data_IF_697701724540
#
_entry.id   IF_697701724540
#
_cell.length_a   1.000
_cell.length_b   1.000
_cell.length_c   1.000
_cell.angle_alpha   90.00
_cell.angle_beta   90.00
_cell.angle_gamma   90.00
#
_symmetry.space_group_name_H-M   'P 1'
#
loop_
_entity.id
_entity.type
_entity.pdbx_description
1 polymer ?
#
# COMPACT_ATOMS: atom_id res chain seq x y z
N UNK A 1 19.43 16.41 -12.10
CA UNK A 1 19.94 15.98 -10.44
C UNK A 1 19.69 16.94 -9.09
N UNK A 2 18.90 17.35 -8.38
CA UNK A 2 18.97 18.15 -7.01
C UNK A 2 19.96 18.27 -6.31
N UNK A 3 20.58 18.16 -5.60
CA UNK A 3 21.68 17.87 -4.94
C UNK A 3 20.44 18.15 -3.46
N UNK A 4 20.66 16.65 -2.73
CA UNK A 4 20.06 16.62 -1.63
C UNK A 4 21.05 16.99 -0.12
N UNK A 5 20.90 18.01 0.72
CA UNK A 5 22.13 18.15 1.85
C UNK A 5 22.21 16.92 2.35
N UNK A 6 23.10 16.45 3.06
CA UNK A 6 23.37 15.35 4.09
C UNK A 6 22.67 15.57 5.37
N UNK A 7 22.49 16.42 6.02
CA UNK A 7 21.74 16.66 7.29
C UNK A 7 20.09 16.84 7.35
N UNK A 8 19.54 16.86 6.24
CA UNK A 8 17.87 16.67 6.29
C UNK A 8 17.20 15.39 6.24
N UNK A 9 18.69 14.27 5.91
CA UNK A 9 17.79 12.83 5.97
C UNK A 9 18.13 12.52 7.59
N UNK A 10 18.75 12.65 8.68
CA UNK A 10 19.60 12.95 9.48
C UNK A 10 18.27 13.14 10.15
N UNK A 11 17.94 14.28 10.63
CA UNK A 11 17.22 14.38 11.69
C UNK A 11 15.55 13.57 11.39
N UNK A 12 14.96 13.62 10.06
CA UNK A 12 14.30 12.88 9.36
C UNK A 12 14.19 11.57 9.83
N UNK A 13 15.18 10.89 9.98
CA UNK A 13 15.39 9.38 10.75
C UNK A 13 15.25 9.79 11.95
N UNK A 14 15.86 10.64 12.32
CA UNK A 14 15.43 10.57 14.29
C UNK A 14 14.35 10.68 14.50
N UNK A 15 13.83 11.69 13.94
CA UNK A 15 12.15 11.76 14.04
C UNK A 15 11.45 10.88 14.04
N UNK A 16 11.52 9.94 12.92
CA UNK A 16 10.82 8.82 12.50
C UNK A 16 11.29 7.61 13.64
N UNK A 17 11.93 7.74 14.01
CA UNK A 17 12.69 6.71 15.06
C UNK A 17 11.82 6.91 16.67
N UNK A 18 11.89 8.20 16.79
CA UNK A 18 11.49 8.57 18.34
C UNK A 18 9.71 8.74 18.44
N UNK A 19 9.34 8.71 17.25
CA UNK A 19 8.02 8.78 17.01
C UNK A 19 7.54 7.10 17.53
N UNK A 20 8.02 6.27 16.33
CA UNK A 20 8.17 4.50 16.22
C UNK A 20 7.93 4.04 17.71
N UNK A 21 9.19 4.76 19.08
CA UNK A 21 9.32 4.03 19.94
C UNK A 21 8.62 4.25 20.54
N UNK A 22 7.80 5.75 20.61
CA UNK A 22 6.57 6.00 21.28
C UNK A 22 5.63 5.42 21.03
N UNK A 23 4.84 5.11 19.94
CA UNK A 23 3.83 4.47 19.40
C UNK A 23 4.19 3.01 20.19
N UNK A 24 5.21 2.67 20.22
CA UNK A 24 5.47 1.42 21.05
C UNK A 24 5.25 0.84 22.52
N UNK A 25 6.04 2.25 23.12
CA UNK A 25 5.21 2.30 24.62
C UNK A 25 4.11 2.09 25.27
N UNK A 26 2.86 2.02 24.28
CA UNK A 26 1.84 2.45 24.54
C UNK A 26 0.96 0.72 24.22
N UNK A 27 0.43 0.31 25.03
CA UNK A 27 -0.37 -0.92 24.50
C UNK A 27 -1.58 -0.63 24.31
N UNK A 28 -2.40 0.59 23.96
CA UNK A 28 -3.59 1.05 22.98
C UNK A 28 -3.09 2.01 22.88
N UNK A 29 -3.14 2.96 21.80
CA UNK A 29 -3.48 3.89 21.30
C UNK A 29 -4.84 5.00 21.23
N UNK A 30 -4.63 6.23 21.84
CA UNK A 30 -6.49 6.82 21.92
C UNK A 30 -6.51 6.72 20.29
N UNK A 31 -7.87 6.88 20.29
CA UNK A 31 -8.84 6.99 18.74
C UNK A 31 -8.60 7.88 17.94
N UNK A 32 -8.14 9.42 18.55
CA UNK A 32 -7.44 10.16 17.58
C UNK A 32 -6.10 10.26 16.94
N UNK A 33 -5.48 8.95 17.40
CA UNK A 33 -4.47 9.21 16.24
C UNK A 33 -4.52 7.87 15.26
N UNK A 34 -5.75 7.60 15.05
CA UNK A 34 -6.24 6.61 14.06
C UNK A 34 -5.83 7.83 12.73
N UNK A 35 -6.88 8.24 12.20
CA UNK A 35 -5.99 9.49 11.21
C UNK A 35 -4.74 9.71 11.15
N UNK A 36 -4.19 10.36 12.33
CA UNK A 36 -2.96 10.98 12.33
C UNK A 36 -1.91 9.73 11.35
N UNK A 37 -1.79 8.37 11.79
CA UNK A 37 -1.28 7.24 11.71
C UNK A 37 -1.50 7.18 9.91
N UNK A 38 -2.66 6.72 9.75
CA UNK A 38 -2.93 6.21 8.41
C UNK A 38 -2.23 7.56 7.51
N UNK A 39 -3.24 8.96 7.59
CA UNK A 39 -1.60 9.78 6.93
C UNK A 39 -0.83 9.77 6.91
N UNK A 40 -0.25 9.92 8.10
CA UNK A 40 1.49 9.66 7.72
C UNK A 40 1.79 8.72 6.99
N UNK A 41 1.39 7.37 6.85
CA UNK A 41 1.50 6.37 6.29
C UNK A 41 1.15 6.53 4.46
N UNK A 42 -0.04 7.57 4.44
CA UNK A 42 -0.47 7.53 2.78
C UNK A 42 1.14 8.96 2.38
N UNK A 43 1.24 10.17 3.34
CA UNK A 43 2.41 10.78 2.88
C UNK A 43 3.72 10.67 2.99
N UNK A 44 4.12 9.68 3.22
CA UNK A 44 5.38 9.35 3.61
C UNK A 44 6.19 8.37 2.30
N UNK A 45 6.77 9.25 1.95
CA UNK A 45 7.35 8.52 0.08
C UNK A 45 8.12 7.44 0.18
N UNK A 46 8.35 7.27 1.48
CA UNK A 46 9.60 5.82 1.59
C UNK A 46 8.89 4.60 2.02
N UNK A 47 8.47 3.60 0.79
CA UNK A 47 7.55 2.55 1.46
C UNK A 47 8.49 1.95 2.37
N UNK A 48 9.56 2.06 3.18
CA UNK A 48 10.31 1.44 4.16
C UNK A 48 10.11 1.58 5.86
N UNK A 49 9.15 3.34 5.69
CA UNK A 49 8.85 4.47 6.57
C UNK A 49 7.51 4.53 6.84
N UNK A 50 6.77 4.47 5.67
CA UNK A 50 5.26 4.40 5.80
C UNK A 50 4.79 3.41 6.42
N UNK A 51 5.36 2.51 6.49
CA UNK A 51 5.05 0.97 7.57
C UNK A 51 5.03 1.34 8.91
N UNK A 52 6.35 2.31 9.27
CA UNK A 52 6.51 2.64 10.81
C UNK A 52 4.94 3.45 11.23
N UNK A 53 4.10 3.64 10.69
CA UNK A 53 3.12 3.90 10.62
C UNK A 53 1.44 3.69 10.81
N UNK A 54 1.70 2.72 9.60
CA UNK A 54 0.66 1.50 8.98
C UNK A 54 0.48 0.30 9.71
N UNK A 55 1.81 -0.34 10.75
CA UNK A 55 1.72 -1.10 11.14
C UNK A 55 1.19 -1.04 12.70
N UNK A 56 1.58 0.14 13.34
CA UNK A 56 0.70 0.58 14.50
C UNK A 56 -0.86 0.75 14.33
N UNK A 57 -0.81 1.38 13.45
CA UNK A 57 -2.61 1.40 13.04
C UNK A 57 -3.47 -0.04 12.82
N UNK A 58 -2.60 -1.03 12.30
CA UNK A 58 -3.22 -1.88 12.09
C UNK A 58 -2.97 -2.55 13.16
N UNK A 59 -2.09 -2.68 14.15
CA UNK A 59 -2.13 -3.29 15.22
C UNK A 59 -2.95 -2.68 16.73
N UNK A 60 -3.49 -1.64 16.45
CA UNK A 60 -4.44 -0.90 17.68
C UNK A 60 -5.66 -0.26 17.20
N UNK A 61 -6.38 -0.83 15.17
CA UNK A 61 -7.41 -0.06 15.22
C UNK A 61 -8.09 -0.99 14.03
N UNK A 62 -7.18 -2.42 13.77
CA UNK A 62 -7.64 -3.45 13.06
C UNK A 62 -7.43 -3.30 11.77
N UNK A 63 -6.81 -4.55 10.80
CA UNK A 63 -6.29 -4.48 9.61
C UNK A 63 -7.79 -3.58 8.73
N UNK A 64 -8.99 -4.43 9.16
CA UNK A 64 -10.27 -4.38 7.85
C UNK A 64 -10.55 -2.70 8.46
N UNK A 65 -10.12 -1.79 9.65
CA UNK A 65 -10.46 -0.22 9.38
C UNK A 65 -9.53 0.66 8.77
N UNK A 66 -8.16 0.07 8.59
CA UNK A 66 -6.65 0.62 8.01
C UNK A 66 -7.18 0.36 6.39
N UNK A 67 -7.47 -0.67 5.91
CA UNK A 67 -7.90 -1.17 4.36
C UNK A 67 -8.79 0.07 3.93
N UNK A 68 -10.15 -0.46 4.52
CA UNK A 68 -11.05 0.64 4.20
C UNK A 68 -10.95 2.20 3.97
N UNK A 69 -9.88 3.01 5.17
CA UNK A 69 -9.48 3.89 5.07
C UNK A 69 -8.13 4.05 3.89
N UNK A 70 -7.56 3.05 3.45
CA UNK A 70 -6.82 3.17 2.61
C UNK A 70 -7.38 3.08 1.05
N UNK A 71 -8.42 2.11 0.65
CA UNK A 71 -9.39 2.27 -0.22
C UNK A 71 -10.07 3.70 -0.77
N UNK A 72 -10.69 4.57 0.23
CA UNK A 72 -11.01 5.51 0.30
C UNK A 72 -9.64 6.80 -0.30
N UNK A 73 -8.99 6.92 0.62
CA UNK A 73 -7.87 7.41 -0.79
C UNK A 73 -7.19 7.38 -1.89
N UNK A 74 -7.46 5.77 -2.35
CA UNK A 74 -7.58 5.40 -3.51
C UNK A 74 -8.41 6.10 -4.58
N UNK A 75 -9.47 5.83 -4.05
CA UNK A 75 -10.79 6.02 -5.11
C UNK A 75 -10.69 7.43 -4.90
N UNK A 76 -10.67 8.60 -3.60
CA UNK A 76 -10.92 9.53 -3.59
C UNK A 76 -10.13 10.89 -3.01
N UNK A 77 -8.88 10.30 -3.10
CA UNK A 77 -7.38 11.27 -3.11
C UNK A 77 -7.00 11.63 -4.47
N UNK A 78 -5.83 12.83 -4.21
CA UNK A 78 -5.00 13.03 -4.92
C UNK A 78 -3.86 11.99 -5.55
N UNK A 79 -3.81 12.15 -6.95
CA UNK A 79 -2.42 11.40 -7.33
C UNK A 79 -1.44 11.05 -6.15
N UNK A 80 -0.99 12.09 -5.38
CA UNK A 80 -0.34 11.97 -3.92
C UNK A 80 -0.56 10.93 -3.32
N UNK A 81 -2.12 11.16 -2.72
CA UNK A 81 -2.50 9.96 -2.10
C UNK A 81 -3.06 8.67 -2.25
N UNK A 82 -3.40 8.73 -3.64
CA UNK A 82 -3.27 7.54 -4.64
C UNK A 82 -2.26 6.60 -4.22
N UNK A 83 -1.24 7.11 -4.69
CA UNK A 83 -0.15 6.49 -4.70
C UNK A 83 0.87 6.19 -3.73
N UNK A 84 0.77 7.04 -2.43
CA UNK A 84 0.52 7.22 -0.89
C UNK A 84 0.26 5.42 -0.49
N UNK A 85 -1.17 5.85 -1.00
CA UNK A 85 -2.05 4.33 0.02
C UNK A 85 -2.05 2.94 -0.74
N UNK A 86 -1.20 3.02 -2.28
CA UNK A 86 -0.58 1.92 -2.91
C UNK A 86 0.46 1.21 -1.95
N UNK A 87 1.46 2.26 -1.72
CA UNK A 87 2.43 1.79 -0.99
C UNK A 87 2.35 1.71 0.17
N UNK A 88 1.15 1.81 1.41
CA UNK A 88 0.56 1.67 2.15
C UNK A 88 -0.02 -0.08 2.58
N UNK A 89 -1.05 0.30 1.50
CA UNK A 89 -1.38 -1.15 1.46
C UNK A 89 -0.97 -2.08 2.19
N UNK A 90 -0.05 -2.55 0.71
CA UNK A 90 1.27 -3.94 0.80
C UNK A 90 1.11 -4.20 2.22
N UNK A 91 1.75 -2.86 3.25
CA UNK A 91 1.99 -3.45 4.80
C UNK A 91 0.58 -3.51 5.58
N UNK A 92 -0.37 -3.77 4.96
CA UNK A 92 -1.60 -4.26 5.74
C UNK A 92 -1.83 -5.18 5.08
N UNK A 93 -1.32 -5.94 4.38
CA UNK A 93 -1.34 -7.33 3.95
C UNK A 93 -0.04 -8.35 4.22
N UNK A 94 0.37 -7.78 4.95
CA UNK A 94 2.00 -8.52 5.82
C UNK A 94 1.15 -9.73 7.24
N UNK A 95 1.95 -10.55 7.59
CA UNK A 95 1.31 -10.96 8.87
C UNK A 95 2.51 -10.71 9.64
N UNK A 96 1.51 -9.49 10.61
CA UNK A 96 2.37 -8.64 11.79
C UNK A 96 1.68 -9.23 12.94
N UNK A 97 2.45 -10.33 13.70
CA UNK A 97 2.16 -10.21 15.16
C UNK A 97 3.33 -9.63 16.10
N UNK A 98 3.32 -9.19 16.88
CA UNK A 98 4.82 -8.40 18.31
C UNK A 98 4.24 -8.45 19.19
N UNK A 99 3.28 -8.64 19.76
CA UNK A 99 2.95 -9.00 21.39
C UNK A 99 2.95 -9.88 21.71
N UNK A 100 3.94 -9.72 22.87
CA UNK A 100 4.41 -11.09 23.83
C UNK A 100 5.60 -12.06 22.81
N UNK A 101 6.67 -11.92 23.02
CA UNK A 101 7.96 -12.55 22.68
C UNK A 101 8.30 -12.73 21.11
N UNK A 102 9.85 -12.33 21.40
CA UNK A 102 10.67 -12.48 20.19
C UNK A 102 10.28 -11.56 18.96
N UNK A 103 11.45 -10.67 19.02
CA UNK A 103 11.72 -9.29 17.84
C UNK A 103 11.91 -10.27 16.72
N UNK A 104 10.96 -10.25 15.95
CA UNK A 104 10.93 -10.54 14.28
C UNK A 104 10.55 -11.59 13.74
N UNK A 105 9.88 -12.26 14.39
CA UNK A 105 8.75 -13.54 13.54
C UNK A 105 7.64 -13.13 12.86
N UNK A 106 7.90 -13.37 11.28
CA UNK A 106 6.78 -13.10 10.97
C UNK A 106 5.34 -14.43 11.04
N UNK A 107 4.20 -14.14 11.95
CA UNK A 107 3.45 -15.28 12.12
C UNK A 107 2.50 -15.02 11.26
N UNK A 108 2.17 -16.04 10.20
CA UNK A 108 1.17 -16.28 9.25
C UNK A 108 -0.14 -15.29 9.49
N UNK A 109 -1.24 -14.54 8.82
CA UNK A 109 -2.16 -14.11 9.72
C UNK A 109 -3.42 -15.00 9.60
N UNK A 110 -3.82 -14.75 10.66
CA UNK A 110 -4.87 -16.12 10.97
C UNK A 110 -5.86 -16.19 9.61
N UNK A 111 -5.82 -17.20 9.27
CA UNK A 111 -6.57 -17.49 8.16
C UNK A 111 -8.35 -17.25 8.20
N UNK A 112 -8.97 -16.91 9.57
CA UNK A 112 -10.23 -16.50 9.15
C UNK A 112 -10.20 -14.98 9.66
N UNK A 113 -9.54 -14.42 9.99
CA UNK A 113 -9.17 -13.05 9.35
C UNK A 113 -8.70 -12.67 8.42
N UNK A 114 -8.37 -13.31 7.54
CA UNK A 114 -7.89 -13.55 5.91
C UNK A 114 -8.96 -13.75 5.31
N UNK A 115 -9.64 -14.90 5.08
CA UNK A 115 -10.79 -14.83 4.92
C UNK A 115 -11.91 -13.84 5.11
N UNK A 116 -11.98 -13.43 5.95
CA UNK A 116 -13.00 -11.87 6.41
C UNK A 116 -12.53 -10.92 5.67
N UNK A 117 -11.64 -10.64 5.04
CA UNK A 117 -11.30 -9.69 4.43
C UNK A 117 -11.21 -9.87 3.38
N UNK A 118 -12.09 -10.57 2.59
CA UNK A 118 -11.77 -10.53 0.89
C UNK A 118 -13.25 -10.04 0.07
N UNK A 119 -13.90 -9.62 0.95
CA UNK A 119 -14.29 -8.03 0.34
C UNK A 119 -13.60 -6.72 -0.10
N UNK A 120 -13.12 -6.14 1.13
CA UNK A 120 -11.92 -5.14 1.08
C UNK A 120 -10.69 -5.71 0.05
N UNK A 121 -10.47 -6.91 -0.16
CA UNK A 121 -9.14 -7.29 -0.77
C UNK A 121 -9.95 -7.37 -2.65
N UNK A 122 -11.13 -7.69 -2.46
CA UNK A 122 -12.14 -7.45 -4.03
C UNK A 122 -12.22 -6.14 -4.62
N UNK A 123 -12.75 -5.31 -3.55
CA UNK A 123 -13.01 -4.30 -3.94
C UNK A 123 -11.47 -3.31 -4.21
N UNK A 124 -10.12 -3.37 -3.05
CA UNK A 124 -8.76 -2.83 -3.26
C UNK A 124 -8.26 -3.13 -4.93
N UNK A 125 -8.76 -4.89 -5.55
CA UNK A 125 -8.21 -5.39 -7.25
C UNK A 125 -8.81 -4.70 -7.72
N UNK A 126 -10.51 -4.19 -7.66
CA UNK A 126 -10.84 -3.19 -9.18
C UNK A 126 -10.60 -2.11 -8.57
N UNK A 127 -10.63 -1.34 -7.30
CA UNK A 127 -10.01 0.37 -7.71
C UNK A 127 -8.84 0.48 -8.32
N UNK A 128 -7.75 -0.56 -8.10
CA UNK A 128 -6.32 -0.32 -8.77
C UNK A 128 -6.39 -0.64 -9.93
N UNK A 129 -7.26 -1.49 -10.28
CA UNK A 129 -7.49 -1.91 -12.06
C UNK A 129 -7.83 -0.78 -12.89
N UNK A 130 -9.44 -0.21 -12.32
CA UNK A 130 -9.60 1.00 -13.06
C UNK A 130 -8.49 2.13 -12.40
N UNK A 131 -8.00 2.02 -11.71
CA UNK A 131 -7.20 3.19 -11.40
C UNK A 131 -5.91 3.44 -12.34
N UNK A 132 -5.63 2.33 -12.85
CA UNK A 132 -4.26 1.97 -13.56
C UNK A 132 -4.97 2.64 -15.48
N UNK A 133 -6.05 1.95 -15.36
CA UNK A 133 -6.83 2.44 -16.76
C UNK A 133 -6.75 3.87 -16.79
N UNK A 134 -7.85 4.27 -16.23
CA UNK A 134 -7.78 5.76 -16.19
C UNK A 134 -7.00 6.77 -15.69
N UNK A 135 -6.32 6.66 -15.02
CA UNK A 135 -5.24 7.48 -14.42
C UNK A 135 -4.10 7.20 -15.10
N UNK A 136 -3.17 8.73 -15.84
CA UNK A 136 -2.71 9.01 -16.96
C UNK A 136 -1.01 9.26 -15.78
N UNK A 137 -1.41 9.72 -14.79
CA UNK A 137 -0.41 9.98 -13.41
C UNK A 137 0.85 8.84 -13.56
N UNK A 138 1.96 9.03 -14.02
CA UNK A 138 3.37 8.33 -14.23
C UNK A 138 3.68 7.86 -12.81
N UNK A 139 3.53 8.75 -11.63
CA UNK A 139 3.80 8.03 -10.22
C UNK A 139 2.39 7.16 -9.58
N UNK A 140 1.54 7.37 -10.00
CA UNK A 140 0.18 6.63 -9.80
C UNK A 140 0.43 5.15 -10.76
N UNK A 141 0.40 5.29 -11.81
CA UNK A 141 0.66 4.06 -13.23
C UNK A 141 1.88 3.33 -11.99
N UNK A 142 2.87 3.33 -11.66
CA UNK A 142 4.14 3.11 -11.39
C UNK A 142 3.75 2.29 -10.45
N UNK A 143 2.73 3.15 -9.61
CA UNK A 143 3.11 2.28 -8.40
C UNK A 143 1.98 1.13 -8.62
N UNK A 144 0.55 1.53 -8.80
CA UNK A 144 -0.31 0.69 -8.95
C UNK A 144 0.11 -0.57 -9.70
N UNK A 145 1.14 -0.56 -11.03
CA UNK A 145 1.27 -2.10 -11.68
C UNK A 145 1.83 -2.50 -10.66
N UNK A 146 2.67 -2.17 -9.91
CA UNK A 146 3.10 -3.16 -8.96
C UNK A 146 2.36 -3.81 -7.86
N UNK A 147 0.93 -3.50 -7.17
CA UNK A 147 0.03 -4.15 -6.42
C UNK A 147 -1.14 -4.89 -7.52
N UNK A 148 -0.87 -4.82 -9.10
CA UNK A 148 -1.94 -4.86 -10.23
C UNK A 148 -1.48 -6.54 -10.07
N UNK A 149 -2.52 -7.90 -10.48
CA UNK A 149 -2.42 -9.37 -10.64
C UNK A 149 -3.04 -9.35 -11.67
N UNK A 150 -2.58 -8.84 -12.83
CA UNK A 150 -3.07 -8.99 -14.19
C UNK A 150 -2.84 -10.35 -15.14
N UNK A 151 -2.60 -11.33 -14.36
CA UNK A 151 -2.26 -12.68 -14.89
C UNK A 151 -3.82 -13.62 -14.24
N UNK A 152 -3.88 -13.37 -13.67
CA UNK A 152 -5.21 -14.75 -13.13
C UNK A 152 -6.32 -13.25 -12.94
N UNK A 153 -6.84 -14.02 -14.08
CA UNK A 153 -8.18 -13.47 -14.74
C UNK A 153 -9.52 -13.48 -13.66
N UNK A 154 -9.41 -14.90 -13.06
CA UNK A 154 -10.01 -15.56 -12.18
C UNK A 154 -10.61 -14.31 -10.62
N UNK A 155 -9.72 -13.68 -10.66
CA UNK A 155 -9.55 -12.61 -9.37
C UNK A 155 -10.44 -11.39 -10.11
N UNK A 156 -10.82 -11.51 -11.10
CA UNK A 156 -12.05 -10.04 -10.84
C UNK A 156 -12.85 -10.63 -11.59
N UNK A 157 -14.42 -10.13 -11.48
CA UNK A 157 -15.28 -10.15 -11.82
C UNK A 157 -15.43 -10.15 -13.59
N UNK A 158 -16.46 -10.84 -14.39
CA UNK A 158 -16.23 -10.28 -15.14
C UNK A 158 -16.80 -9.54 -16.40
N UNK A 159 -17.44 -8.60 -15.39
CA UNK A 159 -17.20 -7.03 -16.37
C UNK A 159 -15.77 -6.36 -16.42
N UNK A 160 -14.97 -6.54 -15.32
CA UNK A 160 -13.90 -6.43 -15.20
C UNK A 160 -12.77 -6.95 -16.87
N UNK A 161 -12.86 -7.86 -16.75
CA UNK A 161 -12.05 -8.68 -18.39
C UNK A 161 -11.92 -7.33 -19.32
N UNK A 162 -12.77 -6.61 -19.88
CA UNK A 162 -12.61 -5.62 -20.79
C UNK A 162 -11.21 -4.42 -19.96
N UNK A 163 -11.44 -4.13 -18.62
CA UNK A 163 -10.25 -3.14 -18.24
C UNK A 163 -9.23 -4.26 -18.19
N UNK A 164 -9.16 -5.63 -17.74
CA UNK A 164 -7.64 -6.36 -17.80
C UNK A 164 -6.97 -6.20 -19.28
N UNK A 165 -7.87 -6.08 -20.17
CA UNK A 165 -7.28 -6.47 -21.66
C UNK A 165 -6.56 -5.27 -21.76
N UNK A 166 -7.61 -3.47 -21.54
CA UNK A 166 -7.09 -2.52 -21.89
C UNK A 166 -5.67 -2.16 -20.42
N UNK A 167 -5.78 -2.19 -19.24
CA UNK A 167 -4.50 -2.30 -18.51
C UNK A 167 -3.28 -3.20 -19.28
N UNK A 168 -3.55 -3.83 -19.89
CA UNK A 168 -2.47 -4.95 -20.76
C UNK A 168 -1.66 -4.51 -21.90
N UNK A 169 -2.83 -3.54 -22.97
CA UNK A 169 -2.40 -2.81 -23.83
C UNK A 169 -1.41 -1.33 -23.28
N UNK A 170 -1.88 -1.32 -22.19
CA UNK A 170 -1.62 0.12 -21.93
C UNK A 170 0.21 -0.24 -21.40
N UNK A 171 0.17 -1.19 -20.27
CA UNK A 171 1.51 -1.63 -19.84
C UNK A 171 2.24 -1.62 -20.82
N UNK A 172 2.13 -2.82 -22.29
CA UNK A 172 2.73 -2.90 -23.38
C UNK A 172 3.12 -1.61 -23.85
N UNK A 173 2.38 -0.66 -24.38
CA UNK A 173 2.58 0.44 -25.41
C UNK A 173 3.01 1.15 -24.74
N UNK A 174 2.67 1.62 -23.37
CA UNK A 174 3.33 2.52 -22.42
C UNK A 174 5.17 3.17 -22.97
N UNK A 175 5.10 4.31 -23.38
CA UNK A 175 6.40 5.28 -23.37
C UNK A 175 7.82 5.53 -21.93
N UNK A 176 6.75 4.87 -20.61
CA UNK A 176 7.67 4.61 -19.86
C UNK A 176 8.43 3.06 -19.59
N UNK A 177 9.45 3.38 -19.66
CA UNK A 177 10.39 1.43 -19.68
C UNK A 177 10.20 1.20 -18.27
N UNK A 178 10.05 2.15 -17.46
CA UNK A 178 10.26 1.19 -15.86
C UNK A 178 8.37 0.56 -16.31
N UNK A 179 7.66 1.43 -16.47
CA UNK A 179 6.25 0.47 -16.76
C UNK A 179 6.26 -0.74 -17.62
N UNK A 180 6.98 -0.99 -18.90
CA UNK A 180 6.91 -1.68 -19.37
C UNK A 180 7.66 -3.04 -18.98
N UNK A 181 8.71 -2.43 -18.50
CA UNK A 181 10.07 -3.42 -17.84
C UNK A 181 8.67 -4.49 -16.76
N UNK A 182 8.19 -4.02 -15.48
CA UNK A 182 7.68 -3.90 -14.49
C UNK A 182 6.12 -5.03 -15.49
N UNK A 183 5.79 -4.95 -16.10
CA UNK A 183 4.62 -5.28 -17.41
C UNK A 183 5.62 -6.52 -17.81
N UNK A 184 6.46 -7.01 -18.40
CA UNK A 184 7.24 -7.89 -18.47
C UNK A 184 7.63 -8.74 -17.44
N UNK A 185 8.15 -8.19 -16.60
CA UNK A 185 8.23 -9.42 -15.03
C UNK A 185 6.92 -10.13 -14.80
N UNK A 186 5.78 -9.09 -15.05
CA UNK A 186 4.44 -10.10 -14.54
C UNK A 186 4.06 -11.08 -15.40
N UNK A 187 4.56 -10.69 -17.00
CA UNK A 187 4.24 -11.99 -17.65
C UNK A 187 5.19 -12.94 -18.12
N UNK A 188 6.76 -13.29 -17.81
CA UNK A 188 7.53 -14.03 -17.93
C UNK A 188 7.88 -15.23 -16.94
N UNK A 189 6.73 -15.07 -15.52
CA UNK A 189 7.18 -16.40 -14.37
C UNK A 189 6.29 -17.49 -14.94
#
# INVERSE_FOLDING_TARGET
MRPTEPGTRAWQHAARAAIRRRLREHDKLPEQFFEALVRAGVYEPDPSFNAQFIRPAVENFGRRRVQTALLGFLRGGTNAERAGAVRAWYWTCMPWRHKAHAVGIMEPVDPAEWASLADLRAAWREAILREFVSNEDLAVRRFVLRELTLRNEDYYPADLRVLIGEAIRIGRTHTDEHIRHWFEIQFKA
#
